data_IF_438020730468
#
_entry.id   IF_438020730468
#
_cell.length_a   1.000
_cell.length_b   1.000
_cell.length_c   1.000
_cell.angle_alpha   90.00
_cell.angle_beta   90.00
_cell.angle_gamma   90.00
#
_symmetry.space_group_name_H-M   'P 1'
#
loop_
_entity.id
_entity.type
_entity.pdbx_description
1 polymer ?
#
# COMPACT_ATOMS: atom_id res chain seq x y z
N UNK A 1 -24.17 50.15 -17.24
CA UNK A 1 -23.25 50.34 -18.47
C UNK A 1 -21.75 49.19 -19.42
N UNK A 2 -21.80 48.86 -20.57
CA UNK A 2 -20.80 48.63 -21.05
C UNK A 2 -20.57 46.75 -21.60
N UNK A 3 -21.35 46.20 -22.19
CA UNK A 3 -21.13 44.80 -22.75
C UNK A 3 -19.85 45.00 -23.92
N UNK A 4 -19.62 43.61 -23.85
CA UNK A 4 -18.47 43.47 -24.93
C UNK A 4 -18.68 41.36 -25.03
N UNK A 5 -18.57 41.63 -26.32
CA UNK A 5 -18.67 40.10 -27.04
C UNK A 5 -17.38 39.69 -27.02
N UNK A 6 -17.23 37.69 -27.69
CA UNK A 6 -17.25 37.70 -28.81
C UNK A 6 -17.00 36.18 -28.95
N UNK A 7 -17.81 35.33 -29.54
CA UNK A 7 -17.60 33.51 -30.35
C UNK A 7 -17.02 34.01 -31.09
N UNK A 8 -16.12 32.59 -31.38
CA UNK A 8 -15.73 32.52 -32.73
C UNK A 8 -15.21 31.00 -32.73
N UNK A 9 -16.17 30.62 -33.59
CA UNK A 9 -16.51 29.55 -34.29
C UNK A 9 -15.62 29.37 -35.51
N UNK A 10 -14.76 28.16 -35.99
CA UNK A 10 -14.00 27.45 -36.91
C UNK A 10 -15.14 26.61 -37.23
N UNK A 11 -15.11 27.00 -38.57
CA UNK A 11 -15.82 26.29 -39.69
C UNK A 11 -14.40 25.77 -40.88
N UNK A 12 -14.12 24.69 -40.61
CA UNK A 12 -13.33 24.83 -42.16
C UNK A 12 -13.50 22.44 -42.01
N UNK A 13 -13.74 22.06 -43.47
CA UNK A 13 -13.53 22.79 -45.25
C UNK A 13 -13.89 21.15 -45.37
N UNK A 14 -14.47 20.65 -45.92
CA UNK A 14 -15.16 19.97 -46.94
C UNK A 14 -13.77 19.72 -48.37
N UNK A 15 -13.50 18.41 -48.69
CA UNK A 15 -13.19 17.98 -50.19
C UNK A 15 -12.30 16.52 -49.11
N UNK A 16 -12.32 15.35 -49.98
CA UNK A 16 -12.87 15.00 -51.07
C UNK A 16 -11.77 14.21 -52.06
N UNK A 17 -12.48 13.21 -52.79
CA UNK A 17 -11.42 11.93 -53.34
C UNK A 17 -11.24 10.80 -52.50
N UNK A 18 -11.53 9.71 -53.09
CA UNK A 18 -11.21 8.40 -53.97
C UNK A 18 -10.03 7.57 -54.32
N UNK A 19 -9.53 6.69 -54.32
CA UNK A 19 -9.48 5.33 -54.10
C UNK A 19 -8.99 4.12 -53.77
N UNK A 20 -8.97 2.66 -53.76
CA UNK A 20 -8.91 1.90 -54.49
C UNK A 20 -8.56 0.48 -53.47
N UNK A 21 -9.31 -0.59 -53.89
CA UNK A 21 -9.40 -1.96 -53.52
C UNK A 21 -7.70 -2.29 -53.03
N UNK A 22 -7.06 -2.88 -52.18
CA UNK A 22 -6.59 -3.78 -52.11
C UNK A 22 -6.74 -4.66 -50.85
N UNK A 23 -6.98 -6.37 -51.44
CA UNK A 23 -6.93 -7.44 -51.18
C UNK A 23 -6.06 -7.93 -50.13
N UNK A 24 -5.70 -7.38 -48.88
CA UNK A 24 -4.49 -8.14 -48.30
C UNK A 24 -4.34 -8.92 -46.88
N UNK A 25 -3.98 -10.05 -47.35
CA UNK A 25 -3.80 -11.36 -46.89
C UNK A 25 -4.30 -11.34 -45.53
N UNK A 26 -5.04 -12.93 -45.14
CA UNK A 26 -5.16 -13.14 -44.08
C UNK A 26 -4.16 -13.29 -42.48
N UNK A 27 -3.58 -12.22 -41.96
CA UNK A 27 -2.81 -12.48 -41.01
C UNK A 27 -3.47 -13.09 -39.55
N UNK A 28 -3.54 -14.13 -39.71
CA UNK A 28 -3.88 -14.83 -38.75
C UNK A 28 -2.95 -13.99 -37.23
N UNK A 29 -3.50 -12.77 -36.70
CA UNK A 29 -2.78 -13.47 -35.56
C UNK A 29 -3.07 -13.98 -34.10
N UNK A 30 -2.08 -14.66 -34.26
CA UNK A 30 -2.40 -15.86 -33.18
C UNK A 30 -2.20 -14.69 -32.14
N UNK A 31 -3.15 -14.18 -31.42
CA UNK A 31 -3.19 -13.49 -30.32
C UNK A 31 -2.26 -14.03 -29.30
N UNK A 32 -1.13 -14.02 -29.13
CA UNK A 32 -0.57 -14.23 -27.63
C UNK A 32 -1.66 -13.78 -26.26
N UNK A 33 -2.48 -14.69 -26.20
CA UNK A 33 -3.09 -14.10 -24.66
C UNK A 33 -2.25 -14.30 -23.97
N UNK A 34 -1.46 -13.13 -23.69
CA UNK A 34 -1.25 -12.82 -22.66
C UNK A 34 -1.52 -12.77 -21.49
N UNK A 35 -0.27 -14.51 -20.24
CA UNK A 35 -1.43 -15.42 -19.65
C UNK A 35 -1.83 -14.01 -18.56
N UNK A 36 -2.88 -14.57 -17.67
CA UNK A 36 -3.05 -13.87 -16.66
C UNK A 36 -2.31 -13.50 -15.58
N UNK A 37 -1.77 -12.62 -15.43
CA UNK A 37 -0.86 -12.56 -14.31
C UNK A 37 -1.53 -12.28 -12.89
N UNK A 38 -0.96 -13.25 -12.04
CA UNK A 38 -1.54 -13.40 -10.68
C UNK A 38 -0.41 -12.34 -9.88
N UNK A 39 -0.96 -11.57 -8.96
CA UNK A 39 -0.27 -10.34 -7.96
C UNK A 39 -1.08 -10.93 -6.72
N UNK A 40 0.14 -11.33 -5.93
CA UNK A 40 -0.46 -11.86 -4.18
C UNK A 40 0.54 -11.82 -3.27
N UNK A 41 0.07 -11.86 -2.19
CA UNK A 41 1.16 -11.43 -1.08
C UNK A 41 0.92 -12.39 0.40
N UNK A 42 1.78 -13.01 0.41
CA UNK A 42 2.20 -14.18 1.54
C UNK A 42 2.46 -13.98 2.94
N UNK A 43 1.51 -13.42 3.77
CA UNK A 43 2.15 -13.06 5.27
C UNK A 43 3.29 -14.43 5.80
N UNK A 44 4.14 -14.39 6.65
CA UNK A 44 5.03 -14.28 7.47
C UNK A 44 4.18 -14.44 8.55
N UNK A 45 4.02 -15.82 9.28
CA UNK A 45 3.95 -15.83 10.71
C UNK A 45 4.66 -15.74 11.86
N UNK A 46 4.64 -15.53 12.89
CA UNK A 46 5.43 -15.88 14.06
C UNK A 46 4.26 -15.89 16.02
N UNK A 47 5.34 -16.14 16.74
CA UNK A 47 4.20 -16.02 17.67
C UNK A 47 4.36 -14.87 18.46
N UNK A 48 3.51 -14.93 19.60
CA UNK A 48 3.00 -14.02 20.10
C UNK A 48 3.89 -13.67 21.31
N UNK A 49 4.15 -12.31 21.71
CA UNK A 49 3.86 -10.97 21.43
C UNK A 49 4.92 -10.16 20.08
N UNK A 50 3.60 -9.85 19.30
CA UNK A 50 4.42 -9.97 17.70
C UNK A 50 3.48 -8.73 16.85
N UNK A 51 3.94 -7.89 15.57
CA UNK A 51 3.75 -7.30 14.71
C UNK A 51 4.51 -8.02 13.59
N UNK A 52 2.56 -8.54 12.84
CA UNK A 52 2.83 -9.36 11.86
C UNK A 52 2.05 -8.66 10.63
N UNK A 53 2.10 -9.39 9.37
CA UNK A 53 1.17 -8.61 8.21
C UNK A 53 -0.17 -9.75 7.60
N UNK A 54 -1.05 -9.15 7.28
CA UNK A 54 -1.95 -9.89 6.22
C UNK A 54 -2.18 -9.23 5.17
N UNK A 55 -2.58 -9.86 4.19
CA UNK A 55 -3.33 -10.12 2.57
C UNK A 55 -4.61 -9.21 3.18
N UNK A 56 -5.00 -7.70 2.72
CA UNK A 56 -6.04 -7.28 3.21
C UNK A 56 -7.07 -7.26 2.06
N UNK A 57 -8.23 -6.53 2.67
CA UNK A 57 -9.22 -6.36 1.31
C UNK A 57 -9.03 -5.69 0.50
N UNK A 58 -9.42 -5.94 -0.83
CA UNK A 58 -8.89 -4.96 -2.10
C UNK A 58 -7.72 -5.46 -2.43
N UNK A 59 -7.15 -6.42 -2.78
CA UNK A 59 -5.82 -7.05 -3.29
C UNK A 59 -6.09 -7.41 -4.83
N UNK A 60 -6.09 -7.27 -5.42
CA UNK A 60 -6.42 -7.81 -6.81
C UNK A 60 -4.60 -8.01 -7.74
N UNK A 61 -4.46 -8.35 -8.82
CA UNK A 61 -3.65 -8.25 -9.55
C UNK A 61 -2.63 -7.04 -10.58
N UNK A 62 -3.18 -6.09 -9.41
CA UNK A 62 -2.77 -4.96 -9.76
C UNK A 62 -2.15 -4.30 -8.40
N UNK A 63 -2.67 -4.23 -7.46
CA UNK A 63 -2.39 -3.75 -5.83
C UNK A 63 -2.54 -5.36 -4.85
N UNK A 64 -1.66 -5.08 -4.32
CA UNK A 64 -1.31 -5.88 -3.00
C UNK A 64 -1.95 -4.96 -1.72
N UNK A 65 -2.84 -5.21 -0.96
CA UNK A 65 -3.34 -4.62 0.67
C UNK A 65 -2.68 -5.20 1.27
N UNK A 66 -1.46 -4.87 2.10
CA UNK A 66 -0.64 -5.13 3.16
C UNK A 66 -1.66 -4.57 4.68
N UNK A 67 -2.24 -5.48 5.80
CA UNK A 67 -2.42 -4.74 6.87
C UNK A 67 -1.20 -5.43 7.39
N UNK A 68 -1.04 -4.03 8.47
CA UNK A 68 0.14 -4.52 10.10
C UNK A 68 -1.25 -4.96 10.94
N UNK A 69 -0.56 -5.82 11.91
CA UNK A 69 -1.53 -6.19 12.77
C UNK A 69 -0.38 -6.66 14.03
N UNK A 70 -1.29 -5.49 15.50
CA UNK A 70 -0.23 -5.91 16.49
C UNK A 70 -0.81 -7.23 17.33
N UNK A 71 0.09 -8.11 17.85
CA UNK A 71 -0.59 -9.03 18.76
C UNK A 71 -0.17 -9.53 20.15
N UNK A 72 -1.32 -9.02 21.09
CA UNK A 72 -1.00 -9.42 22.73
C UNK A 72 0.42 -8.53 23.44
N UNK A 73 0.41 -7.15 22.48
CA UNK A 73 1.28 -6.13 23.46
C UNK A 73 0.29 -5.21 24.23
N UNK A 74 0.77 -4.95 25.66
CA UNK A 74 0.19 -3.70 26.36
C UNK A 74 0.21 -2.78 26.50
N UNK A 75 -0.67 -1.53 26.26
CA UNK A 75 -0.12 0.08 26.58
C UNK A 75 0.89 0.58 25.88
N UNK A 76 0.52 -0.01 24.24
CA UNK A 76 0.68 0.86 22.93
C UNK A 76 0.63 2.26 22.93
N UNK A 77 1.24 3.27 22.99
CA UNK A 77 1.36 4.28 22.30
C UNK A 77 1.17 4.63 21.16
N UNK A 78 2.63 4.47 20.33
CA UNK A 78 2.91 4.29 19.44
C UNK A 78 3.73 3.35 18.73
N UNK A 79 4.02 3.70 17.28
CA UNK A 79 4.33 2.37 16.44
C UNK A 79 5.14 2.88 15.44
N UNK A 80 6.86 2.66 14.89
CA UNK A 80 7.69 3.07 14.19
C UNK A 80 8.30 2.11 13.51
N UNK A 81 8.02 2.11 12.38
CA UNK A 81 9.16 0.95 11.87
C UNK A 81 9.44 1.65 10.11
N UNK A 82 9.76 0.84 9.36
CA UNK A 82 10.20 1.01 8.28
C UNK A 82 10.20 -0.30 7.61
N UNK A 83 9.73 -0.34 6.33
CA UNK A 83 9.44 -1.85 5.91
C UNK A 83 10.41 -1.96 4.15
N UNK A 84 11.49 -2.61 4.04
CA UNK A 84 11.90 -2.66 3.06
C UNK A 84 11.73 -3.94 1.92
N UNK A 85 11.80 -3.60 0.68
CA UNK A 85 11.09 -4.63 -0.55
C UNK A 85 11.82 -4.01 -1.61
N UNK A 86 11.97 -5.11 -3.02
CA UNK A 86 12.03 -4.39 -4.07
C UNK A 86 11.78 -3.60 -4.69
N UNK A 87 12.02 -2.14 -5.62
CA UNK A 87 11.16 -1.19 -5.85
C UNK A 87 11.03 -1.82 -7.59
N UNK A 88 11.73 -3.06 -7.93
CA UNK A 88 11.57 -3.13 -8.99
C UNK A 88 10.37 -4.53 -9.48
N UNK A 89 10.06 -5.09 -8.30
CA UNK A 89 8.64 -5.22 -8.31
C UNK A 89 7.23 -4.79 -7.56
N UNK A 90 7.44 -3.90 -6.61
CA UNK A 90 6.62 -3.13 -6.00
C UNK A 90 6.88 -1.91 -6.11
N UNK A 91 5.83 -1.09 -5.48
CA UNK A 91 5.94 0.42 -5.29
C UNK A 91 4.74 0.83 -3.88
N UNK A 92 4.89 1.50 -3.59
CA UNK A 92 3.98 2.30 -2.33
C UNK A 92 3.16 2.85 -3.40
N UNK A 93 1.84 2.55 -3.26
CA UNK A 93 0.23 3.60 -3.46
C UNK A 93 0.30 4.25 -2.85
N UNK A 94 -0.40 3.88 -1.51
CA UNK A 94 -1.33 4.80 -0.22
C UNK A 94 -0.92 3.94 0.85
N UNK A 95 -1.79 4.32 1.93
CA UNK A 95 -1.85 4.13 3.13
C UNK A 95 -3.15 4.55 3.33
N UNK A 96 -3.44 3.70 4.68
CA UNK A 96 -5.09 4.30 5.09
C UNK A 96 -4.81 3.60 7.00
N UNK A 97 -5.19 4.33 8.24
CA UNK A 97 -5.26 4.22 9.01
C UNK A 97 -7.09 3.90 9.81
N UNK A 98 -7.74 3.87 8.96
CA UNK A 98 -9.67 3.54 8.82
C UNK A 98 -9.57 2.96 9.74
N UNK A 99 -10.21 2.54 10.54
CA UNK A 99 -10.35 1.08 12.06
C UNK A 99 -9.32 0.83 13.00
N UNK A 100 -8.40 1.71 13.02
CA UNK A 100 -6.90 1.43 13.63
C UNK A 100 -7.29 0.91 14.97
N UNK A 101 -6.99 0.03 15.74
CA UNK A 101 -7.08 -0.03 17.11
C UNK A 101 -6.46 1.20 17.70
N UNK A 102 -5.44 1.69 17.85
CA UNK A 102 -4.63 3.03 18.32
C UNK A 102 -5.76 4.17 18.42
N UNK A 103 -6.80 3.83 17.52
CA UNK A 103 -7.85 4.91 17.66
C UNK A 103 -9.20 4.35 17.63
N UNK A 104 -9.13 3.48 18.59
CA UNK A 104 -10.43 2.46 18.74
C UNK A 104 -11.67 2.79 20.34
N UNK A 105 -10.71 3.63 20.82
CA UNK A 105 -11.40 4.18 22.34
C UNK A 105 -11.70 5.29 22.24
N UNK A 106 -11.68 6.37 20.92
CA UNK A 106 -11.93 7.70 20.92
C UNK A 106 -10.80 8.56 20.47
N UNK A 107 -9.01 7.62 21.06
CA UNK A 107 -7.95 8.87 20.86
C UNK A 107 -7.68 9.05 19.18
N UNK A 108 -7.62 10.60 19.16
CA UNK A 108 -6.94 10.71 17.74
C UNK A 108 -5.70 10.19 17.24
N UNK A 109 -5.33 10.15 16.31
CA UNK A 109 -3.94 9.57 15.55
C UNK A 109 -3.30 10.34 14.57
N UNK A 110 -2.22 10.38 14.87
CA UNK A 110 -1.39 11.09 13.56
C UNK A 110 -0.64 9.70 12.95
N UNK A 111 -0.68 9.40 11.47
CA UNK A 111 -0.26 8.50 10.74
C UNK A 111 1.18 9.79 10.01
N UNK A 112 1.91 8.81 9.68
CA UNK A 112 3.53 9.65 9.01
C UNK A 112 3.55 8.45 8.08
N UNK A 113 3.36 8.55 7.12
CA UNK A 113 3.94 7.22 6.20
C UNK A 113 4.99 8.06 4.82
N UNK A 114 6.32 7.72 4.70
CA UNK A 114 7.26 8.36 3.81
C UNK A 114 7.58 7.11 3.29
N UNK A 115 7.92 7.37 1.72
CA UNK A 115 8.88 6.94 0.76
C UNK A 115 10.34 7.20 0.91
N UNK A 116 11.15 7.04 1.63
CA UNK A 116 12.46 7.70 2.59
C UNK A 116 13.58 7.58 1.06
N UNK A 117 13.29 6.29 0.42
CA UNK A 117 14.38 6.04 -0.74
C UNK A 117 13.24 4.82 -1.28
N UNK A 118 13.99 4.33 -3.03
CA UNK A 118 13.18 3.34 -3.60
C UNK A 118 13.21 2.13 -2.51
N UNK A 119 12.26 1.50 -2.63
CA UNK A 119 12.45 -0.08 -1.79
C UNK A 119 12.88 0.36 -0.36
N UNK A 120 12.16 1.49 0.43
CA UNK A 120 11.98 1.53 1.99
C UNK A 120 10.96 2.50 1.86
N UNK A 121 9.94 2.31 2.74
CA UNK A 121 8.94 2.88 3.52
C UNK A 121 9.20 3.43 5.12
N UNK A 122 9.32 4.78 5.44
CA UNK A 122 9.16 4.48 6.91
C UNK A 122 7.68 4.91 7.06
N UNK A 123 7.17 4.71 8.68
CA UNK A 123 6.09 4.30 9.13
C UNK A 123 6.18 4.84 10.73
N UNK A 124 4.86 5.78 10.85
CA UNK A 124 4.88 6.46 12.21
C UNK A 124 3.71 6.36 12.21
N UNK A 125 3.24 5.90 13.28
CA UNK A 125 1.47 5.88 13.84
C UNK A 125 1.66 6.38 15.29
N UNK A 126 0.54 7.64 16.16
CA UNK A 126 0.99 7.88 17.63
C UNK A 126 -0.55 8.18 17.73
N UNK A 127 -0.94 7.76 19.12
CA UNK A 127 -1.99 8.49 19.74
C UNK A 127 -1.60 9.55 20.18
N UNK A 128 -2.62 10.99 20.24
CA UNK A 128 -1.83 12.32 20.62
C UNK A 128 -3.04 12.24 21.78
N UNK A 129 -2.20 13.04 23.19
CA UNK A 129 -2.93 13.42 24.11
C UNK A 129 -3.19 12.02 24.66
N UNK A 130 -3.29 10.95 24.44
CA UNK A 130 -4.16 10.08 25.52
C UNK A 130 -2.94 8.84 25.90
N UNK A 131 -3.13 8.25 26.51
CA UNK A 131 -2.51 6.92 27.33
C UNK A 131 -2.14 5.48 26.17
N UNK A 132 -1.61 4.97 26.78
CA UNK A 132 -1.43 3.65 26.00
C UNK A 132 -2.89 2.64 25.98
N UNK A 133 -3.01 1.68 24.47
CA UNK A 133 -4.01 1.02 24.78
C UNK A 133 -3.37 -0.02 24.21
N UNK A 134 -4.69 -1.29 24.84
CA UNK A 134 -3.92 -2.59 24.70
C UNK A 134 -4.55 -3.22 23.92
N UNK A 135 -3.24 -4.55 22.81
CA UNK A 135 -3.97 -5.03 21.76
C UNK A 135 -3.79 -6.28 22.62
N UNK A 136 -5.21 -6.45 22.71
CA UNK A 136 -5.19 -8.12 23.43
C UNK A 136 -5.99 -8.75 22.30
N UNK A 137 -4.83 -10.00 22.09
CA UNK A 137 -5.28 -10.67 20.37
C UNK A 137 -4.96 -9.74 19.40
N UNK A 138 -4.61 -10.26 18.32
CA UNK A 138 -4.74 -9.79 16.94
C UNK A 138 -5.10 -8.82 16.63
N UNK A 139 -5.05 -7.24 16.56
CA UNK A 139 -5.93 -6.24 16.46
C UNK A 139 -5.00 -5.58 14.96
N UNK A 140 -5.29 -4.59 14.32
CA UNK A 140 -5.19 -3.58 12.94
C UNK A 140 -4.66 -2.53 13.47
N UNK A 141 -3.82 -1.87 13.25
CA UNK A 141 -2.87 -1.44 13.43
C UNK A 141 -2.58 -0.15 12.11
N UNK A 142 -2.16 -0.56 10.74
CA UNK A 142 -2.08 0.55 9.46
C UNK A 142 -2.21 -0.68 8.35
N UNK A 143 -3.19 -0.08 7.46
CA UNK A 143 -3.63 -0.63 5.96
C UNK A 143 -2.30 0.15 5.04
N UNK A 144 -1.29 -0.51 4.16
CA UNK A 144 -0.27 0.21 3.01
C UNK A 144 -0.71 -0.99 1.96
N UNK A 145 -0.94 0.07 0.51
CA UNK A 145 -1.17 -0.82 -0.36
C UNK A 145 0.10 -0.04 -1.14
N UNK A 146 0.35 -1.52 -2.27
CA UNK A 146 1.81 -2.24 -2.91
C UNK A 146 0.76 -2.06 -4.29
N UNK A 147 1.45 -1.29 -5.37
CA UNK A 147 1.24 -1.15 -6.68
C UNK A 147 2.36 -2.02 -7.07
N UNK A 148 1.72 -3.45 -7.98
CA UNK A 148 2.80 -4.21 -8.92
C UNK A 148 3.44 -3.46 -9.96
N UNK A 149 5.16 -3.57 -10.52
CA UNK A 149 5.65 -2.93 -11.20
C UNK A 149 6.14 -4.14 -12.37
N UNK A 150 6.31 -5.14 -11.87
CA UNK A 150 6.73 -6.54 -12.92
C UNK A 150 5.32 -7.23 -13.38
N UNK A 151 6.09 -8.05 -14.50
CA UNK A 151 5.12 -8.99 -14.99
C UNK A 151 5.66 -10.36 -14.24
N UNK A 152 6.36 -10.45 -13.52
CA UNK A 152 6.79 -11.67 -12.86
C UNK A 152 8.24 -11.27 -11.79
N UNK A 153 8.25 -11.65 -11.08
CA UNK A 153 9.20 -11.46 -9.95
C UNK A 153 8.94 -11.78 -8.05
N UNK A 154 9.63 -11.50 -7.40
CA UNK A 154 9.40 -11.98 -6.03
C UNK A 154 9.60 -11.06 -5.21
N UNK A 155 8.96 -10.46 -4.58
CA UNK A 155 9.63 -9.33 -2.63
C UNK A 155 9.28 -9.82 -1.72
N UNK A 156 10.51 -9.93 -0.70
CA UNK A 156 10.43 -10.17 0.48
C UNK A 156 10.36 -8.74 1.04
N UNK A 157 9.23 -8.73 1.90
CA UNK A 157 8.82 -7.22 2.59
C UNK A 157 8.79 -7.50 4.01
N UNK A 158 10.41 -6.42 4.17
CA UNK A 158 10.92 -7.11 5.63
C UNK A 158 11.02 -5.60 6.45
N UNK A 159 10.32 -5.83 7.90
CA UNK A 159 10.35 -4.49 9.32
C UNK A 159 12.09 -4.38 9.54
N UNK A 160 12.33 -3.54 9.53
CA UNK A 160 13.52 -3.00 10.11
C UNK A 160 13.28 -1.19 11.09
N UNK A 161 14.19 -1.19 11.79
CA UNK A 161 13.79 0.24 12.64
C UNK A 161 13.06 -0.02 13.78
N UNK A 162 12.43 -1.31 13.99
CA UNK A 162 11.37 -1.54 14.74
C UNK A 162 11.19 -1.05 16.40
N UNK A 163 9.61 -0.33 16.11
CA UNK A 163 9.26 0.09 17.20
C UNK A 163 8.30 0.04 17.72
N UNK A 164 7.59 -0.64 18.75
CA UNK A 164 6.39 -0.02 19.55
C UNK A 164 6.53 0.92 20.80
N UNK A 165 5.95 1.88 21.18
CA UNK A 165 6.16 2.63 22.24
C UNK A 165 5.48 2.37 23.26
N UNK A 166 5.53 2.30 24.61
CA UNK A 166 5.09 3.01 25.77
C UNK A 166 4.22 3.78 25.86
N UNK A 167 3.54 4.40 27.09
CA UNK A 167 2.66 5.81 27.67
C UNK A 167 3.53 5.94 28.56
N UNK A 168 4.78 5.66 28.87
CA UNK A 168 5.79 6.16 30.03
C UNK A 168 6.31 8.19 29.40
N UNK A 169 7.11 8.27 30.42
CA UNK A 169 7.08 9.94 29.97
C UNK A 169 8.83 9.86 30.96
N UNK A 170 9.64 9.91 29.86
CA UNK A 170 9.24 9.51 27.89
C UNK A 170 9.05 8.13 27.48
N UNK A 171 8.74 7.76 26.59
CA UNK A 171 7.67 6.78 25.95
C UNK A 171 8.98 6.27 25.62
N UNK A 172 9.10 4.73 25.24
CA UNK A 172 10.02 3.45 25.79
C UNK A 172 9.87 2.73 24.54
N UNK A 173 10.36 1.46 24.04
CA UNK A 173 10.32 0.58 23.75
C UNK A 173 9.65 -0.55 24.61
N UNK A 174 8.68 -0.94 24.03
CA UNK A 174 8.48 -2.54 24.87
C UNK A 174 9.01 -3.57 23.82
N UNK A 175 9.38 -4.53 24.80
CA UNK A 175 10.57 -5.23 24.56
C UNK A 175 9.90 -7.18 24.38
N UNK A 176 10.40 -7.66 23.76
CA UNK A 176 10.25 -8.94 23.62
C UNK A 176 9.33 -9.05 22.05
N UNK A 177 8.52 -8.05 21.22
CA UNK A 177 8.16 -7.43 20.50
C UNK A 177 8.23 -8.31 18.91
N UNK A 178 8.13 -9.39 18.14
CA UNK A 178 8.99 -10.20 16.87
C UNK A 178 7.94 -9.22 16.24
N UNK A 179 8.95 -9.03 14.89
CA UNK A 179 8.01 -8.44 13.45
C UNK A 179 8.40 -9.50 12.50
N UNK A 180 7.14 -9.36 11.68
CA UNK A 180 7.20 -10.62 10.49
C UNK A 180 6.37 -10.00 9.56
N UNK A 181 7.19 -9.86 8.44
CA UNK A 181 6.67 -8.83 7.00
C UNK A 181 6.10 -10.43 6.37
N UNK A 182 6.49 -10.67 5.24
CA UNK A 182 5.86 -11.28 4.14
C UNK A 182 6.34 -11.80 2.73
N UNK A 183 5.80 -11.61 1.55
CA UNK A 183 6.13 -12.07 -0.07
C UNK A 183 5.47 -11.15 -0.77
N UNK A 184 5.56 -10.50 -1.76
CA UNK A 184 5.16 -10.04 -3.06
C UNK A 184 5.37 -11.49 -3.63
N UNK A 185 4.35 -11.67 -4.83
CA UNK A 185 4.50 -12.85 -5.59
C UNK A 185 4.19 -12.45 -7.00
N UNK A 186 4.69 -12.27 -7.99
CA UNK A 186 4.19 -12.14 -9.33
C UNK A 186 4.23 -13.07 -10.24
N UNK A 187 3.34 -13.91 -10.76
CA UNK A 187 3.30 -15.14 -11.79
C UNK A 187 2.76 -14.64 -13.16
#
# INVERSE_FOLDING_TARGET
MSRLPTRTVWVFGLTGLVTLFAAGCGGSSSGVVAGAINFSYVPASGPSPSVTTASGPGSDDSVAVVEVHVTDVTDVLSASFSLDFDPGVVTLADFDVVGSHLGSDGATIEPLVQLTQPGRVTVGVTRLAAAGIDFNGRRFLIRIRFQRRTAAGTSVLTFTNNNLLDSSTPPRPIPGVQWFGGTFQVN
#
